data_IF_303355730887
#
_entry.id   IF_303355730887
#
_cell.length_a   1.000
_cell.length_b   1.000
_cell.length_c   1.000
_cell.angle_alpha   90.00
_cell.angle_beta   90.00
_cell.angle_gamma   90.00
#
_symmetry.space_group_name_H-M   'P 1'
#
loop_
_entity.id
_entity.type
_entity.pdbx_description
1 polymer ?
#
# COMPACT_ATOMS: atom_id res chain seq x y z
N UNK A 1 -2.66 4.86 -18.54
CA UNK A 1 -2.68 3.99 -18.12
C UNK A 1 -3.50 3.58 -16.58
N UNK A 2 -4.59 3.06 -16.20
CA UNK A 2 -5.68 3.09 -15.36
C UNK A 2 -5.16 1.65 -14.55
N UNK A 3 -4.75 2.18 -13.71
CA UNK A 3 -4.12 1.20 -12.82
C UNK A 3 -5.32 0.21 -11.96
N UNK A 4 -6.23 0.55 -11.66
CA UNK A 4 -7.72 -0.16 -11.23
C UNK A 4 -8.34 -1.21 -12.34
N UNK A 5 -8.13 -0.54 -13.56
CA UNK A 5 -8.43 -1.12 -14.84
C UNK A 5 -7.74 -2.77 -14.69
N UNK A 6 -6.37 -2.25 -14.59
CA UNK A 6 -5.18 -3.52 -14.56
C UNK A 6 -5.59 -4.35 -13.44
N UNK A 7 -5.79 -3.56 -12.49
CA UNK A 7 -6.05 -4.45 -11.07
C UNK A 7 -7.29 -5.19 -11.11
N UNK A 8 -8.34 -4.61 -11.71
CA UNK A 8 -9.16 -5.63 -12.33
C UNK A 8 -9.24 -6.69 -13.26
N UNK A 9 -8.24 -6.40 -14.40
CA UNK A 9 -8.07 -7.81 -15.31
C UNK A 9 -7.21 -8.59 -14.38
N UNK A 10 -6.37 -8.62 -13.66
CA UNK A 10 -5.30 -9.22 -12.89
C UNK A 10 -6.06 -10.05 -12.17
N UNK A 11 -7.04 -9.41 -11.51
CA UNK A 11 -8.50 -10.02 -10.74
C UNK A 11 -9.30 -11.25 -11.07
N UNK A 12 -9.76 -10.53 -12.20
CA UNK A 12 -9.93 -11.65 -13.36
C UNK A 12 -9.33 -12.71 -13.43
N UNK A 13 -8.26 -13.03 -13.86
CA UNK A 13 -7.23 -13.66 -13.95
C UNK A 13 -6.78 -14.85 -12.77
N UNK A 14 -6.58 -14.07 -11.99
CA UNK A 14 -6.43 -15.06 -10.97
C UNK A 14 -7.81 -15.33 -10.29
N UNK A 15 -9.14 -15.21 -10.13
CA UNK A 15 -9.46 -15.42 -9.50
C UNK A 15 -10.82 -16.79 -10.12
N UNK A 16 -10.58 -16.71 -11.74
CA UNK A 16 -11.68 -17.21 -12.33
C UNK A 16 -13.27 -16.27 -12.19
N UNK A 17 -14.30 -16.67 -12.70
CA UNK A 17 -15.63 -16.03 -13.45
C UNK A 17 -16.34 -16.46 -12.08
N UNK A 18 -16.03 -17.49 -11.12
CA UNK A 18 -16.80 -18.24 -10.44
C UNK A 18 -16.70 -17.13 -9.25
N UNK A 19 -15.52 -16.96 -8.62
CA UNK A 19 -15.20 -16.02 -7.73
C UNK A 19 -15.54 -14.55 -7.56
N UNK A 20 -15.45 -14.14 -8.87
CA UNK A 20 -16.51 -12.92 -8.84
C UNK A 20 -17.36 -12.80 -8.51
N UNK A 21 -18.56 -13.67 -9.15
CA UNK A 21 -19.78 -13.96 -8.72
C UNK A 21 -20.01 -14.50 -7.27
N UNK A 22 -19.00 -14.31 -6.24
CA UNK A 22 -19.20 -14.42 -4.85
C UNK A 22 -19.07 -13.08 -4.76
N UNK A 23 -18.61 -12.32 -5.31
CA UNK A 23 -18.47 -10.35 -4.98
C UNK A 23 -19.50 -9.78 -5.48
N UNK A 24 -21.05 -10.07 -5.86
CA UNK A 24 -21.77 -9.83 -6.15
C UNK A 24 -22.35 -9.07 -4.86
N UNK A 25 -22.18 -9.50 -3.88
CA UNK A 25 -22.91 -9.34 -2.67
C UNK A 25 -21.99 -9.03 -1.75
N UNK A 26 -21.71 -7.62 -0.80
CA UNK A 26 -20.82 -7.17 -0.01
C UNK A 26 -19.83 -6.05 -0.77
N UNK A 27 -18.40 -6.24 -0.08
CA UNK A 27 -17.63 -5.55 -0.66
C UNK A 27 -16.94 -6.01 -1.79
N UNK A 28 -16.14 -5.33 -2.74
CA UNK A 28 -15.76 -5.93 -4.40
C UNK A 28 -14.11 -5.78 -3.84
N UNK A 29 -13.62 -6.27 -4.50
CA UNK A 29 -12.20 -5.91 -4.03
C UNK A 29 -11.66 -4.89 -5.22
N UNK A 30 -12.08 -4.40 -6.00
CA UNK A 30 -11.67 -3.13 -6.78
C UNK A 30 -11.80 -2.20 -5.50
N UNK A 31 -13.23 -1.88 -5.11
CA UNK A 31 -13.66 -1.15 -4.07
C UNK A 31 -12.90 -0.75 -3.16
N UNK A 32 -12.11 -1.97 -2.41
CA UNK A 32 -10.96 -1.66 -1.65
C UNK A 32 -9.77 -1.18 -2.43
N UNK A 33 -9.40 -1.58 -3.34
CA UNK A 33 -8.59 -0.89 -3.94
C UNK A 33 -8.12 0.19 -4.44
N UNK A 34 -9.40 0.88 -4.56
CA UNK A 34 -10.09 2.11 -4.94
C UNK A 34 -9.55 3.38 -3.20
N UNK A 35 -10.11 2.68 -2.64
CA UNK A 35 -10.06 3.15 -1.15
C UNK A 35 -9.03 3.27 -0.26
N UNK A 36 -7.75 2.20 -0.93
CA UNK A 36 -6.57 1.76 -0.39
C UNK A 36 -5.79 3.43 -1.06
N UNK A 37 -5.89 3.57 -2.29
CA UNK A 37 -5.16 4.54 -3.19
C UNK A 37 -5.82 6.35 -2.15
N UNK A 38 -7.49 6.07 -1.97
CA UNK A 38 -7.76 7.13 -1.41
C UNK A 38 -6.67 7.80 0.01
N UNK A 39 -6.80 6.58 0.57
CA UNK A 39 -6.45 6.54 1.63
C UNK A 39 -4.90 6.92 1.36
N UNK A 40 -4.15 6.47 0.79
CA UNK A 40 -2.57 6.37 0.43
C UNK A 40 -2.69 8.46 -0.01
N UNK A 41 -3.26 8.68 -0.84
CA UNK A 41 -3.43 9.85 -0.78
C UNK A 41 -3.77 11.15 0.02
N UNK A 42 -4.55 10.64 0.81
CA UNK A 42 -5.33 11.43 2.18
C UNK A 42 -4.29 11.57 3.23
N UNK A 43 -3.33 10.90 3.31
CA UNK A 43 -2.28 10.67 4.11
C UNK A 43 -0.85 11.08 4.22
N UNK A 44 -0.94 11.38 2.90
CA UNK A 44 0.52 12.42 2.47
C UNK A 44 1.41 12.53 3.51
N UNK A 45 2.49 13.11 3.50
CA UNK A 45 3.37 14.00 4.11
C UNK A 45 4.64 14.59 3.59
N UNK A 46 4.44 15.82 3.22
CA UNK A 46 5.20 16.15 2.69
C UNK A 46 6.49 16.70 3.43
N UNK A 47 7.62 15.94 2.72
CA UNK A 47 9.00 15.87 3.25
C UNK A 47 9.76 16.91 2.98
N UNK A 48 11.00 17.30 2.91
CA UNK A 48 11.81 17.93 2.67
C UNK A 48 12.09 17.83 1.07
N UNK A 49 12.71 16.68 0.66
CA UNK A 49 12.66 16.28 -0.79
C UNK A 49 11.83 15.25 -1.48
N UNK A 50 10.86 14.77 -0.45
CA UNK A 50 9.69 14.00 -1.05
C UNK A 50 8.55 13.85 -0.23
N UNK A 51 7.34 13.24 -1.06
CA UNK A 51 6.18 13.33 -0.64
C UNK A 51 6.15 11.66 -0.12
N UNK A 52 5.69 11.38 1.06
CA UNK A 52 5.84 10.14 2.02
C UNK A 52 4.49 10.00 1.90
N UNK A 53 4.51 8.64 1.87
CA UNK A 53 2.69 8.00 2.13
C UNK A 53 3.10 6.93 2.97
N UNK A 54 2.04 6.10 3.88
CA UNK A 54 1.82 5.45 4.78
C UNK A 54 2.04 3.99 3.77
N UNK A 55 2.60 2.79 4.58
CA UNK A 55 2.97 1.95 4.47
C UNK A 55 2.33 0.40 5.22
N UNK A 56 1.80 1.23 5.80
CA UNK A 56 0.55 0.26 6.66
C UNK A 56 -0.76 0.31 6.84
N UNK A 57 -1.54 -0.80 6.22
CA UNK A 57 -3.00 -0.18 5.81
C UNK A 57 -3.64 -1.70 6.44
N UNK A 58 -4.81 -1.76 7.04
CA UNK A 58 -5.76 -2.31 7.78
C UNK A 58 -7.16 -2.16 6.93
N UNK A 59 -7.46 -3.04 6.31
CA UNK A 59 -8.68 -3.20 5.70
C UNK A 59 -9.58 -3.98 6.70
N UNK A 60 -10.36 -3.02 7.38
CA UNK A 60 -11.89 -3.62 8.10
C UNK A 60 -13.35 -3.93 7.22
N UNK A 61 -13.20 -5.56 7.53
CA UNK A 61 -14.27 -6.01 7.05
C UNK A 61 -15.42 -6.55 7.75
N UNK A 62 -17.01 -6.50 7.21
CA UNK A 62 -17.79 -7.04 8.12
C UNK A 62 -17.72 -8.80 8.08
N UNK A 63 -18.09 -9.67 9.15
CA UNK A 63 -17.70 -11.39 9.24
C UNK A 63 -18.10 -12.12 8.19
N UNK A 64 -19.43 -11.28 7.65
CA UNK A 64 -19.49 -12.05 5.87
C UNK A 64 -18.56 -12.02 5.44
N UNK A 65 -17.99 -10.41 4.56
CA UNK A 65 -17.31 -10.39 3.64
C UNK A 65 -15.82 -10.37 4.11
N UNK A 66 -15.32 -10.73 5.41
CA UNK A 66 -14.01 -11.06 5.70
C UNK A 66 -14.03 -12.96 5.94
N UNK A 67 -15.32 -13.73 5.96
CA UNK A 67 -15.38 -15.02 5.52
C UNK A 67 -15.03 -15.38 3.99
N UNK A 68 -15.95 -14.22 3.25
CA UNK A 68 -15.85 -14.69 1.82
C UNK A 68 -14.39 -14.56 1.55
N UNK A 69 -13.36 -13.60 1.72
CA UNK A 69 -11.90 -13.37 0.95
C UNK A 69 -11.10 -14.31 2.14
N UNK A 70 -11.61 -15.30 2.97
CA UNK A 70 -10.99 -16.33 3.55
C UNK A 70 -9.76 -17.25 2.72
N UNK A 71 -10.14 -17.66 2.06
CA UNK A 71 -9.81 -18.79 1.15
C UNK A 71 -8.71 -17.81 0.42
N UNK A 72 -9.02 -16.74 -0.22
CA UNK A 72 -7.52 -16.16 -0.99
C UNK A 72 -7.18 -15.46 -0.34
N UNK A 73 -7.09 -14.86 1.11
CA UNK A 73 -6.85 -13.77 1.73
C UNK A 73 -5.23 -13.18 1.55
N UNK A 74 -4.39 -14.25 1.33
CA UNK A 74 -2.90 -13.78 0.90
C UNK A 74 -3.07 -12.95 -0.13
N UNK A 75 -3.46 -14.13 -1.34
CA UNK A 75 -3.02 -13.55 -2.43
C UNK A 75 -3.72 -12.40 -2.87
N UNK A 76 -4.74 -11.93 -2.42
CA UNK A 76 -5.89 -10.49 -2.54
C UNK A 76 -5.07 -9.51 -1.89
N UNK A 77 -4.02 -9.66 -0.52
CA UNK A 77 -3.59 -9.12 0.29
C UNK A 77 -2.30 -8.66 -0.79
N UNK A 78 -1.74 -9.31 -1.14
CA UNK A 78 -0.79 -9.31 -2.28
C UNK A 78 -1.13 -8.45 -3.45
N UNK A 79 -2.04 -8.68 -3.84
CA UNK A 79 -2.36 -7.79 -4.80
C UNK A 79 -2.86 -6.32 -4.89
N UNK A 80 -3.47 -5.94 -3.60
CA UNK A 80 -3.63 -4.86 -2.79
C UNK A 80 -2.39 -4.23 -2.70
N UNK A 81 -1.50 -4.81 -2.26
CA UNK A 81 0.14 -4.06 -2.03
C UNK A 81 0.58 -3.86 -2.98
N UNK A 82 0.46 -4.37 -4.28
CA UNK A 82 0.82 -4.37 -5.77
C UNK A 82 0.27 -3.19 -6.25
N UNK A 83 -1.05 -3.05 -6.26
CA UNK A 83 -1.64 -2.08 -6.40
C UNK A 83 -0.80 -0.79 -5.75
N UNK A 84 -0.58 -0.50 -4.42
CA UNK A 84 -0.58 0.32 -3.73
C UNK A 84 0.95 0.97 -4.01
N UNK A 85 1.94 -0.05 -4.93
CA UNK A 85 3.37 0.23 -4.79
C UNK A 85 3.21 0.67 -6.08
N UNK A 86 2.25 0.24 -7.49
CA UNK A 86 2.36 0.63 -8.09
C UNK A 86 2.00 2.25 -8.72
N UNK A 87 0.61 2.80 -7.57
CA UNK A 87 0.00 4.08 -7.37
C UNK A 87 0.94 4.93 -6.82
N UNK A 88 2.00 4.17 -6.07
CA UNK A 88 3.32 5.04 -5.34
C UNK A 88 4.04 5.34 -6.16
N UNK A 89 4.52 4.70 -7.04
CA UNK A 89 5.07 4.89 -8.55
C UNK A 89 5.07 6.20 -9.35
N UNK A 90 4.02 5.49 -9.46
CA UNK A 90 3.48 6.44 -10.66
C UNK A 90 2.95 7.99 -10.34
N UNK A 91 2.91 8.33 -8.78
CA UNK A 91 2.96 9.24 -8.63
C UNK A 91 4.48 9.85 -7.79
N UNK A 92 5.06 9.36 -7.87
CA UNK A 92 6.53 9.66 -7.50
C UNK A 92 6.31 9.93 -5.88
N UNK A 93 6.31 9.14 -5.21
CA UNK A 93 5.43 8.97 -3.58
C UNK A 93 6.86 7.87 -3.45
N UNK A 94 6.70 7.97 -1.96
CA UNK A 94 7.67 7.61 -1.41
C UNK A 94 6.84 7.00 0.21
N UNK A 95 7.77 5.50 0.21
CA UNK A 95 7.24 4.96 1.33
C UNK A 95 8.57 4.51 2.37
N UNK A 96 8.52 4.30 3.76
CA UNK A 96 9.27 4.08 4.26
C UNK A 96 9.77 2.69 4.29
N UNK A 97 9.01 2.08 4.06
CA UNK A 97 9.15 0.28 4.36
C UNK A 97 8.04 0.21 3.07
N UNK A 98 8.35 -1.43 2.59
CA UNK A 98 7.28 -1.89 1.39
C UNK A 98 5.91 -1.70 2.19
N UNK A 99 4.63 -1.07 1.62
CA UNK A 99 3.39 -1.26 1.56
C UNK A 99 3.20 -2.50 2.13
N UNK A 100 2.15 -2.85 2.81
CA UNK A 100 1.45 -4.08 3.97
C UNK A 100 0.28 -3.98 3.78
N UNK A 101 -0.45 -4.73 3.39
CA UNK A 101 -2.19 -4.46 3.40
C UNK A 101 -2.50 -5.81 4.46
N UNK A 102 -3.61 -5.76 5.31
CA UNK A 102 -4.02 -6.72 6.44
C UNK A 102 -5.44 -6.42 6.09
N UNK A 103 -6.24 -8.07 5.89
CA UNK A 103 -7.31 -7.67 6.34
C UNK A 103 -8.06 -8.30 7.53
N UNK A 104 -8.76 -7.52 8.06
CA UNK A 104 -9.46 -7.87 9.67
C UNK A 104 -10.76 -8.11 9.42
N UNK A 105 -11.52 -8.80 10.34
CA UNK A 105 -12.90 -8.89 11.00
C UNK A 105 -13.29 -8.02 12.07
N UNK A 106 -14.03 -7.49 11.64
CA UNK A 106 -15.12 -6.18 12.61
C UNK A 106 -16.46 -6.60 12.74
N UNK A 107 -16.87 -7.00 13.66
CA UNK A 107 -18.22 -7.35 14.02
C UNK A 107 -19.26 -6.76 14.09
N UNK A 108 -18.69 -5.36 14.06
CA UNK A 108 -20.07 -4.32 14.17
C UNK A 108 -20.20 -3.93 12.84
N UNK A 109 -19.31 -4.28 11.85
CA UNK A 109 -19.94 -3.68 10.14
C UNK A 109 -21.15 -5.03 9.58
N UNK A 110 -21.79 -4.25 8.62
CA UNK A 110 -22.25 -4.68 8.08
C UNK A 110 -21.75 -5.65 6.49
N UNK A 111 -22.30 -6.74 6.16
CA UNK A 111 -22.53 -6.28 4.90
C UNK A 111 -22.43 -5.67 3.95
N UNK A 112 -21.07 -5.17 2.61
CA UNK A 112 -20.80 -4.44 2.43
C UNK A 112 -20.13 -2.96 3.20
N UNK A 113 -20.17 -2.60 4.29
CA UNK A 113 -19.46 -1.66 5.10
C UNK A 113 -18.32 -2.05 5.37
N UNK A 114 -16.67 -1.49 4.92
CA UNK A 114 -15.72 -1.40 5.36
C UNK A 114 -14.98 -0.38 5.60
N UNK A 115 -14.08 -0.10 6.15
CA UNK A 115 -12.97 0.80 6.69
C UNK A 115 -11.52 0.41 6.16
N UNK A 116 -10.48 1.84 6.18
CA UNK A 116 -9.55 1.23 5.71
C UNK A 116 -8.74 2.23 6.99
N UNK A 117 -7.34 1.77 7.62
CA UNK A 117 -6.75 2.39 8.28
C UNK A 117 -5.62 2.56 7.86
N UNK A 118 -4.48 3.87 7.98
CA UNK A 118 -3.24 3.49 7.64
C UNK A 118 -2.21 4.32 8.73
N UNK A 119 -1.52 3.43 8.52
CA UNK A 119 -0.02 4.34 9.18
C UNK A 119 1.40 4.24 8.29
N UNK A 120 2.16 5.42 9.49
CA UNK A 120 3.53 5.17 8.76
C UNK A 120 4.45 4.58 9.64
N UNK A 121 4.60 3.23 9.32
CA UNK A 121 5.72 3.07 9.99
C UNK A 121 7.30 3.20 9.74
N UNK A 122 8.06 3.32 10.57
CA UNK A 122 9.57 3.95 10.11
C UNK A 122 9.41 5.32 10.81
N UNK A 123 10.88 5.75 10.32
CA UNK A 123 11.46 7.30 10.75
C UNK A 123 11.83 7.60 9.66
N UNK A 124 10.85 8.86 9.32
CA UNK A 124 11.08 9.56 8.38
C UNK A 124 12.71 10.10 8.19
N UNK A 125 13.96 10.55 7.36
CA UNK A 125 14.96 10.71 7.15
C UNK A 125 14.88 12.26 7.74
N UNK A 126 15.90 12.53 8.76
CA UNK A 126 16.34 13.41 9.44
C UNK A 126 17.27 14.10 8.53
N UNK A 127 16.96 15.62 8.79
CA UNK A 127 17.97 16.54 8.06
C UNK A 127 19.53 16.21 9.00
N UNK A 128 20.55 16.00 8.38
CA UNK A 128 21.52 15.54 8.91
C UNK A 128 22.74 16.70 8.95
N UNK A 129 23.21 17.26 9.98
CA UNK A 129 24.49 18.01 9.71
C UNK A 129 25.42 17.25 9.39
N UNK A 130 25.96 18.08 8.57
CA UNK A 130 27.54 18.07 7.56
C UNK A 130 28.47 17.64 8.14
N UNK A 131 28.83 16.25 8.19
CA UNK A 131 30.36 15.92 9.23
C UNK A 131 31.33 16.10 8.68
N UNK A 132 32.05 16.83 9.14
CA UNK A 132 33.68 17.16 8.70
C UNK A 132 34.24 15.76 8.03
N UNK A 133 34.89 15.06 7.17
CA UNK A 133 35.58 14.27 6.79
C UNK A 133 37.00 14.28 7.29
N UNK A 134 37.84 13.25 7.31
CA UNK A 134 39.84 13.69 7.55
C UNK A 134 40.53 14.53 6.66
N UNK A 135 39.57 14.81 5.29
CA UNK A 135 39.88 15.50 4.24
C UNK A 135 39.53 17.03 4.63
N UNK A 136 38.81 17.46 5.46
CA UNK A 136 38.65 18.49 5.88
C UNK A 136 37.16 19.04 5.12
N UNK A 137 36.80 17.97 4.34
CA UNK A 137 35.18 18.85 3.57
C UNK A 137 34.13 18.73 4.22
N UNK A 138 32.96 19.04 4.28
CA UNK A 138 31.94 19.08 5.11
C UNK A 138 30.95 18.08 4.10
N UNK A 139 30.68 16.89 4.53
CA UNK A 139 29.86 16.20 3.80
C UNK A 139 28.27 15.43 4.27
N UNK A 140 27.17 15.62 3.56
CA UNK A 140 26.41 15.10 4.51
C UNK A 140 26.73 13.50 5.11
N UNK A 141 25.74 13.16 6.04
CA UNK A 141 25.92 12.12 7.19
C UNK A 141 25.29 11.25 5.88
N UNK A 142 25.73 9.92 5.74
CA UNK A 142 25.03 8.79 5.24
C UNK A 142 24.49 8.52 6.19
N UNK A 143 22.90 8.69 6.00
CA UNK A 143 22.27 7.85 6.93
C UNK A 143 21.43 6.35 6.12
N UNK A 144 22.13 5.64 4.79
CA UNK A 144 21.63 4.41 4.73
C UNK A 144 20.24 4.89 3.95
N UNK A 145 20.04 5.70 2.67
CA UNK A 145 18.66 5.85 2.71
C UNK A 145 17.91 5.18 2.66
N UNK A 146 16.51 5.79 2.70
CA UNK A 146 15.65 4.74 2.92
C UNK A 146 14.94 3.68 1.75
N UNK A 147 15.25 2.62 2.21
CA UNK A 147 14.70 1.21 1.21
C UNK A 147 13.75 1.36 0.09
N UNK A 148 13.50 2.41 -0.04
CA UNK A 148 11.87 2.95 -0.88
C UNK A 148 12.48 2.69 -2.08
N UNK A 149 13.69 3.00 -2.71
CA UNK A 149 14.34 3.16 -3.72
C UNK A 149 14.53 1.45 -4.08
N UNK A 150 14.89 0.83 -3.04
CA UNK A 150 14.87 -0.58 -3.62
C UNK A 150 14.18 -1.30 -3.77
N UNK A 151 12.84 -1.21 -3.27
CA UNK A 151 11.65 -1.53 -3.53
C UNK A 151 11.38 -1.08 -4.58
N UNK A 152 11.47 0.32 -5.40
CA UNK A 152 10.79 0.25 -6.31
C UNK A 152 11.87 -0.36 -7.20
N UNK A 153 12.98 -0.67 -7.54
CA UNK A 153 13.91 -1.08 -8.31
C UNK A 153 13.68 -2.59 -8.40
N UNK A 154 13.00 -3.30 -7.26
CA UNK A 154 12.96 -4.64 -7.45
C UNK A 154 11.54 -5.36 -7.93
N UNK A 155 10.80 -4.25 -8.44
CA UNK A 155 9.42 -4.16 -9.01
C UNK A 155 10.04 -4.45 -10.38
N UNK A 156 11.37 -4.35 -11.05
CA UNK A 156 11.64 -4.93 -12.24
C UNK A 156 11.65 -6.42 -12.59
N UNK A 157 12.20 -6.96 -11.81
CA UNK A 157 12.65 -8.25 -12.14
C UNK A 157 12.17 -9.03 -12.90
#
# INVERSE_FOLDING_TARGET
MNIFRDFEKKLEGLFEGVILRAFKRGVHPVEIGKKLARECEGNKTIGVSRVYVPNRYEVGLSPRDHSRFESYQAVLATELENLLITYVKEHGYAVLDRPRVKLVEVGRLREGEFWIKSRMEGELPQPHEPVETDDGILRPRDTGGPAVLEIMDSGEG
#
